data_IF_573526114304
#
_entry.id   IF_573526114304
#
_cell.length_a   1.000
_cell.length_b   1.000
_cell.length_c   1.000
_cell.angle_alpha   90.00
_cell.angle_beta   90.00
_cell.angle_gamma   90.00
#
_symmetry.space_group_name_H-M   'P 1'
#
loop_
_entity.id
_entity.type
_entity.pdbx_description
1 polymer ?
#
# COMPACT_ATOMS: atom_id res chain seq x y z
N UNK A 1 -23.88 20.12 13.79
CA UNK A 1 -22.31 20.23 13.77
C UNK A 1 -22.85 18.50 13.58
N UNK A 2 -22.34 18.03 12.16
CA UNK A 2 -22.21 16.95 12.14
C UNK A 2 -20.36 16.24 12.27
N UNK A 3 -20.78 15.64 13.72
CA UNK A 3 -19.11 15.17 14.09
C UNK A 3 -19.09 13.93 13.67
N UNK A 4 -18.37 13.76 12.26
CA UNK A 4 -18.49 12.21 11.57
C UNK A 4 -18.24 11.38 12.69
N UNK A 5 -18.84 10.40 13.26
CA UNK A 5 -18.10 8.94 13.77
C UNK A 5 -16.81 8.34 13.84
N UNK A 6 -16.08 8.75 12.68
CA UNK A 6 -14.97 8.15 12.39
C UNK A 6 -14.13 9.31 11.45
N UNK A 7 -12.67 9.12 12.03
CA UNK A 7 -11.91 9.97 11.76
C UNK A 7 -11.06 9.82 10.47
N UNK A 8 -10.13 8.47 10.51
CA UNK A 8 -9.82 7.80 9.47
C UNK A 8 -9.16 6.60 9.46
N UNK A 9 -8.68 6.21 8.58
CA UNK A 9 -7.96 5.31 8.77
C UNK A 9 -6.69 4.61 9.46
N UNK A 10 -6.48 3.90 10.65
CA UNK A 10 -5.53 3.85 11.19
C UNK A 10 -4.84 2.69 10.46
N UNK A 11 -5.57 1.63 10.25
CA UNK A 11 -4.62 0.50 9.71
C UNK A 11 -5.15 -0.58 9.21
N UNK A 12 -5.07 -0.99 8.37
CA UNK A 12 -5.80 -2.52 7.67
C UNK A 12 -4.74 -3.79 8.05
N UNK A 13 -5.14 -4.82 7.01
CA UNK A 13 -4.46 -6.34 7.38
C UNK A 13 -4.69 -6.62 6.10
N UNK A 14 -3.39 -6.97 5.68
CA UNK A 14 -2.80 -7.75 4.36
C UNK A 14 -2.49 -9.27 4.59
N UNK A 15 -3.23 -10.40 3.97
CA UNK A 15 -2.82 -11.84 4.48
C UNK A 15 -1.96 -12.46 2.76
N UNK A 16 -1.08 -13.05 3.14
CA UNK A 16 -0.61 -13.38 1.91
C UNK A 16 -0.17 -14.38 1.63
N UNK A 17 0.25 -15.05 0.73
CA UNK A 17 0.44 -16.19 0.77
C UNK A 17 2.24 -16.52 0.48
N UNK A 18 2.80 -15.46 0.45
CA UNK A 18 4.54 -15.32 0.15
C UNK A 18 4.92 -14.08 0.68
N UNK A 19 5.26 -14.57 2.28
CA UNK A 19 5.67 -13.94 3.40
C UNK A 19 6.98 -12.55 3.04
N UNK A 20 8.25 -13.37 2.62
CA UNK A 20 9.34 -13.45 2.02
C UNK A 20 9.03 -12.04 1.04
N UNK A 21 8.76 -12.60 -0.23
CA UNK A 21 8.21 -11.31 -1.40
C UNK A 21 7.27 -10.33 -0.54
N UNK A 22 6.76 -10.48 0.48
CA UNK A 22 5.50 -9.25 0.27
C UNK A 22 6.49 -8.22 1.04
N UNK A 23 7.21 -9.13 2.03
CA UNK A 23 8.54 -8.04 3.14
C UNK A 23 9.09 -7.48 1.90
N UNK A 24 9.86 -8.46 0.88
CA UNK A 24 10.59 -7.41 0.28
C UNK A 24 10.03 -6.67 -0.89
N UNK A 25 8.91 -6.30 -1.43
CA UNK A 25 7.90 -5.57 -2.17
C UNK A 25 7.61 -4.25 -0.99
N UNK A 26 7.47 -4.45 -0.13
CA UNK A 26 6.93 -3.15 0.86
C UNK A 26 7.75 -2.54 1.16
N UNK A 27 8.99 -3.37 1.73
CA UNK A 27 10.30 -2.60 2.44
C UNK A 27 11.26 -2.27 1.88
N UNK A 28 11.83 -2.95 0.65
CA UNK A 28 13.15 -2.66 -0.57
C UNK A 28 12.31 -1.83 -1.98
N UNK A 29 11.09 -2.20 -2.02
CA UNK A 29 10.64 -1.46 -3.76
C UNK A 29 10.06 0.07 -2.71
N UNK A 30 8.75 -0.36 -2.02
CA UNK A 30 7.91 0.52 -1.78
C UNK A 30 8.46 1.62 -0.66
N UNK A 31 9.61 1.18 -0.12
CA UNK A 31 10.25 2.32 1.28
C UNK A 31 9.62 2.08 2.82
N UNK A 32 8.71 1.09 2.26
CA UNK A 32 7.77 0.98 4.20
C UNK A 32 9.10 0.59 5.34
N UNK A 33 8.76 0.54 6.46
CA UNK A 33 9.53 0.50 7.57
C UNK A 33 8.80 -1.19 7.99
N UNK A 34 9.76 -2.57 8.07
CA UNK A 34 8.74 -3.45 8.51
C UNK A 34 9.20 -3.24 10.37
N UNK A 35 8.00 -3.62 11.08
CA UNK A 35 8.02 -3.80 12.79
C UNK A 35 7.44 -5.09 13.09
N UNK A 36 7.97 -5.80 13.86
CA UNK A 36 7.52 -6.80 14.31
C UNK A 36 7.49 -5.99 15.93
N UNK A 37 5.86 -6.93 16.60
CA UNK A 37 5.88 -6.57 17.62
C UNK A 37 5.23 -7.78 18.35
N UNK A 38 4.87 -7.70 20.05
CA UNK A 38 4.33 -8.59 20.21
C UNK A 38 4.54 -10.24 19.98
N UNK A 39 3.54 -11.26 19.98
CA UNK A 39 4.34 -12.40 20.01
C UNK A 39 4.20 -12.90 18.26
N UNK A 40 5.29 -12.06 17.46
CA UNK A 40 5.89 -12.33 16.46
C UNK A 40 5.00 -11.54 15.10
N UNK A 41 4.28 -10.46 15.54
CA UNK A 41 3.36 -10.04 14.66
C UNK A 41 4.11 -9.11 13.83
N UNK A 42 4.16 -9.15 12.67
CA UNK A 42 4.51 -8.05 11.52
C UNK A 42 3.79 -7.07 11.29
N UNK A 43 4.53 -5.62 10.83
CA UNK A 43 3.81 -4.93 10.26
C UNK A 43 4.14 -4.05 8.95
N UNK A 44 3.99 -3.25 8.29
CA UNK A 44 4.41 -2.38 7.53
C UNK A 44 3.94 -1.15 7.67
N UNK A 45 5.10 -0.41 7.98
CA UNK A 45 4.52 1.22 8.66
C UNK A 45 5.07 2.18 7.86
N UNK A 46 4.62 2.90 7.37
CA UNK A 46 4.13 4.30 6.55
C UNK A 46 3.52 5.99 7.23
N UNK A 47 4.01 6.96 6.84
CA UNK A 47 3.23 7.56 7.94
C UNK A 47 2.69 7.90 9.26
N UNK A 48 1.70 7.91 9.18
CA UNK A 48 1.30 7.29 10.61
C UNK A 48 0.45 6.41 11.01
N UNK A 49 0.45 5.68 9.84
CA UNK A 49 -0.41 4.32 9.13
C UNK A 49 0.68 3.34 9.19
N UNK A 50 -0.12 1.79 9.48
CA UNK A 50 0.43 0.42 8.71
C UNK A 50 -0.21 -0.61 8.21
N UNK A 51 0.26 -1.27 7.40
CA UNK A 51 -0.44 -2.83 7.01
C UNK A 51 -0.03 -3.54 8.59
N UNK A 52 -1.09 -4.34 8.90
CA UNK A 52 -0.46 -5.52 9.94
C UNK A 52 -0.79 -6.64 8.43
N UNK A 53 0.32 -7.91 9.18
CA UNK A 53 0.72 -8.57 8.05
C UNK A 53 0.31 -9.99 8.84
N UNK A 54 -0.29 -10.84 7.57
CA UNK A 54 -1.08 -12.01 8.57
C UNK A 54 -0.16 -13.05 7.31
N UNK A 55 -0.09 -14.54 7.86
CA UNK A 55 0.29 -15.20 6.76
C UNK A 55 -1.02 -16.45 6.52
N UNK A 56 -1.34 -16.95 5.34
CA UNK A 56 -2.25 -17.29 5.51
C UNK A 56 -2.04 -18.79 5.97
N UNK A 57 -3.40 -19.35 6.33
CA UNK A 57 -3.62 -20.34 7.15
C UNK A 57 -2.71 -20.13 8.93
N UNK A 58 -1.74 -19.19 8.88
CA UNK A 58 -1.72 -18.87 10.50
C UNK A 58 -2.25 -17.58 10.92
N UNK A 59 -3.32 -16.94 10.45
CA UNK A 59 -3.84 -15.54 10.57
C UNK A 59 -3.61 -15.54 12.19
N UNK A 60 -4.34 -14.27 12.72
CA UNK A 60 -4.39 -14.27 14.13
C UNK A 60 -5.95 -14.15 13.83
N UNK A 61 -6.55 -14.46 15.32
CA UNK A 61 -7.91 -13.94 15.60
C UNK A 61 -8.30 -12.63 15.83
N UNK A 62 -9.70 -11.64 16.16
CA UNK A 62 -10.65 -11.73 14.90
C UNK A 62 -9.74 -11.63 13.35
N UNK A 63 -10.37 -12.31 12.87
CA UNK A 63 -9.67 -11.49 11.13
C UNK A 63 -11.04 -11.63 10.71
N UNK A 64 -10.88 -11.03 8.99
CA UNK A 64 -11.91 -11.11 8.27
C UNK A 64 -12.19 -12.40 7.67
N UNK A 65 -13.80 -12.04 7.49
CA UNK A 65 -14.52 -13.69 7.44
C UNK A 65 -14.29 -14.71 5.84
N UNK A 66 -13.49 -13.74 5.62
CA UNK A 66 -12.58 -14.47 4.37
C UNK A 66 -11.53 -13.80 3.80
N UNK A 67 -10.58 -14.32 4.40
CA UNK A 67 -9.16 -13.45 4.40
C UNK A 67 -8.51 -13.98 3.08
N UNK A 68 -8.19 -13.38 2.17
CA UNK A 68 -7.74 -13.79 0.74
C UNK A 68 -6.79 -13.29 0.28
N UNK A 69 -5.93 -13.67 -0.01
CA UNK A 69 -4.26 -12.97 -0.38
C UNK A 69 -5.09 -12.49 -1.82
N UNK A 70 -4.48 -11.32 -2.23
CA UNK A 70 -4.93 -10.99 -3.69
C UNK A 70 -6.06 -10.06 -3.64
N UNK A 71 -6.76 -9.62 -2.27
CA UNK A 71 -8.57 -9.55 -2.77
C UNK A 71 -8.15 -7.82 -2.32
N UNK A 72 -7.22 -6.74 -2.13
CA UNK A 72 -6.76 -5.80 -1.96
C UNK A 72 -6.52 -5.27 -2.60
N UNK A 73 -7.07 -3.64 -3.36
CA UNK A 73 -7.05 -2.48 -4.14
C UNK A 73 -6.95 -1.47 -2.79
N UNK A 74 -5.20 -0.87 -3.59
CA UNK A 74 -4.82 0.02 -2.15
C UNK A 74 -4.08 1.46 -2.83
N UNK A 75 -4.51 1.96 -2.86
CA UNK A 75 -4.09 3.90 -3.28
C UNK A 75 -3.22 4.57 -2.03
N UNK A 76 -1.50 4.65 -2.60
CA UNK A 76 -0.93 5.30 -1.69
C UNK A 76 0.12 6.52 -2.32
N UNK A 77 -0.50 7.71 -1.32
CA UNK A 77 0.28 8.60 -1.76
C UNK A 77 1.76 9.22 -1.60
N UNK A 78 2.73 9.35 -2.38
CA UNK A 78 3.56 9.61 -2.23
C UNK A 78 4.43 11.52 -2.50
N UNK A 79 5.24 11.22 -1.71
CA UNK A 79 6.14 12.75 -1.85
C UNK A 79 7.14 12.95 -3.06
N UNK A 80 7.83 11.58 -3.78
CA UNK A 80 8.47 11.61 -4.53
C UNK A 80 7.47 11.62 -6.24
N UNK A 81 8.48 11.73 -7.18
CA UNK A 81 7.98 12.30 -7.94
C UNK A 81 7.32 10.51 -9.42
N UNK A 82 6.35 10.62 -10.08
CA UNK A 82 6.00 9.49 -10.13
C UNK A 82 7.01 8.97 -11.50
N UNK A 83 8.08 9.97 -12.03
CA UNK A 83 9.14 9.54 -12.68
C UNK A 83 10.13 8.97 -11.82
N UNK A 84 10.34 8.85 -10.49
CA UNK A 84 11.21 8.62 -9.85
C UNK A 84 10.68 6.90 -8.35
N UNK A 85 9.52 6.82 -9.01
CA UNK A 85 8.75 5.53 -8.28
C UNK A 85 8.79 4.85 -9.64
N UNK A 86 8.44 5.56 -11.04
CA UNK A 86 8.62 4.50 -12.04
C UNK A 86 9.66 3.45 -12.38
N UNK A 87 11.01 4.35 -12.12
CA UNK A 87 12.40 4.11 -12.65
C UNK A 87 12.68 3.51 -11.03
N UNK A 88 12.07 3.63 -9.69
CA UNK A 88 12.42 2.39 -9.05
C UNK A 88 12.27 1.09 -9.25
N UNK A 89 10.93 1.00 -9.99
CA UNK A 89 9.53 -0.35 -10.32
C UNK A 89 10.41 -1.00 -11.78
N UNK A 90 11.31 -0.49 -12.51
CA UNK A 90 11.87 -0.46 -13.17
C UNK A 90 12.85 -1.31 -13.37
N UNK A 91 13.77 -0.88 -12.14
CA UNK A 91 14.95 -1.30 -11.24
C UNK A 91 14.75 -2.52 -10.43
N UNK A 92 13.89 -2.72 -10.01
CA UNK A 92 13.07 -3.87 -9.56
C UNK A 92 12.47 -4.91 -9.93
N UNK A 93 12.36 -4.82 -11.67
CA UNK A 93 11.27 -5.43 -12.85
C UNK A 93 9.88 -5.48 -12.42
N UNK A 94 9.61 -4.55 -11.55
CA UNK A 94 7.87 -4.59 -10.96
C UNK A 94 7.10 -4.13 -12.49
N UNK A 95 6.60 -4.71 -13.10
CA UNK A 95 5.26 -4.49 -13.97
C UNK A 95 4.90 -3.42 -13.39
N UNK A 96 4.92 -2.40 -14.66
CA UNK A 96 3.91 -1.26 -14.62
C UNK A 96 2.40 -1.66 -15.77
N UNK A 97 1.10 -2.21 -14.86
CA UNK A 97 0.04 -2.50 -15.34
C UNK A 97 -0.52 -0.90 -16.00
N UNK A 98 -0.52 0.32 -15.41
CA UNK A 98 -1.37 1.63 -15.73
C UNK A 98 -0.49 2.40 -15.50
N UNK A 99 0.22 3.42 -16.07
CA UNK A 99 0.51 4.94 -15.67
C UNK A 99 1.73 5.79 -16.43
N UNK A 100 2.16 6.73 -15.94
CA UNK A 100 0.92 8.08 -15.29
C UNK A 100 0.07 8.26 -16.37
N UNK A 101 -1.25 8.04 -14.94
CA UNK A 101 -2.66 8.22 -15.84
C UNK A 101 -3.44 9.45 -14.51
N UNK A 102 -4.35 10.22 -15.09
CA UNK A 102 -5.14 10.73 -14.60
C UNK A 102 -6.36 9.71 -13.26
N UNK A 103 -6.47 10.13 -12.25
CA UNK A 103 -7.26 9.67 -11.36
C UNK A 103 -8.44 10.43 -10.46
N UNK A 104 -9.17 10.40 -9.37
CA UNK A 104 -10.10 10.64 -8.59
C UNK A 104 -9.31 10.53 -7.39
N UNK A 105 -8.47 10.93 -6.58
CA UNK A 105 -8.03 10.90 -5.23
C UNK A 105 -9.20 11.70 -4.06
N UNK A 106 -9.16 10.96 -2.71
CA UNK A 106 -10.26 11.88 -2.18
C UNK A 106 -10.33 12.99 -2.07
N UNK A 107 -9.15 13.68 -1.56
CA UNK A 107 -9.59 15.28 -1.86
C UNK A 107 -9.32 15.87 -3.34
N UNK A 108 -8.98 15.73 -4.20
CA UNK A 108 -8.94 16.10 -6.13
C UNK A 108 -7.85 14.75 -6.92
N UNK A 109 -7.90 15.75 -7.69
CA UNK A 109 -7.51 15.02 -9.11
C UNK A 109 -6.15 14.51 -8.35
N UNK A 110 -5.65 12.87 -8.86
CA UNK A 110 -4.38 12.74 -8.73
C UNK A 110 -3.75 12.09 -9.48
N UNK A 111 -2.29 12.10 -10.13
CA UNK A 111 -1.79 11.36 -10.93
C UNK A 111 -1.19 9.96 -10.52
N UNK A 112 -1.23 8.67 -11.25
CA UNK A 112 -1.39 7.33 -10.85
C UNK A 112 -0.22 6.10 -11.66
N UNK A 113 0.21 5.54 -10.69
CA UNK A 113 0.52 4.01 -11.55
C UNK A 113 0.06 3.23 -10.58
N UNK A 114 0.20 2.26 -11.77
CA UNK A 114 -0.10 0.99 -11.03
C UNK A 114 0.61 -0.74 -11.14
N UNK A 115 0.62 -1.33 -10.24
CA UNK A 115 1.71 -2.66 -10.60
C UNK A 115 0.67 -3.67 -9.03
N UNK A 116 1.08 -4.51 -9.53
CA UNK A 116 0.68 -5.78 -8.39
C UNK A 116 1.53 -5.79 -7.50
N UNK A 117 1.29 -6.22 -6.48
CA UNK A 117 2.18 -7.27 -5.22
C UNK A 117 2.87 -8.36 -6.16
N UNK A 118 3.52 -8.96 -5.14
CA UNK A 118 3.09 -10.51 -5.10
C UNK A 118 2.00 -11.61 -4.78
N UNK A 119 0.84 -11.07 -3.85
CA UNK A 119 -0.18 -11.82 -4.36
C UNK A 119 -1.49 -11.35 -5.22
N UNK A 120 -1.02 -10.41 -5.89
CA UNK A 120 -1.69 -9.50 -7.17
C UNK A 120 -2.63 -8.72 -6.53
N UNK A 121 -2.41 -8.34 -5.41
CA UNK A 121 -2.91 -7.39 -4.75
C UNK A 121 -2.58 -5.68 -5.90
N UNK A 122 -3.79 -4.84 -6.03
CA UNK A 122 -3.71 -3.82 -6.78
C UNK A 122 -2.86 -2.22 -6.51
N UNK A 123 -1.89 -2.31 -6.10
CA UNK A 123 -1.34 -1.64 -5.37
C UNK A 123 -1.30 -0.07 -6.79
N UNK A 124 -2.04 0.99 -6.26
CA UNK A 124 -1.51 2.26 -7.08
C UNK A 124 -0.80 3.31 -6.17
N UNK A 125 0.04 4.22 -6.51
CA UNK A 125 1.03 4.72 -6.51
C UNK A 125 1.04 6.16 -7.15
N UNK A 126 0.37 7.06 -6.28
CA UNK A 126 -0.57 8.30 -7.03
C UNK A 126 0.50 9.84 -6.18
N UNK A 127 0.16 10.86 -6.62
CA UNK A 127 0.86 12.12 -6.28
C UNK A 127 0.06 12.84 -6.81
N UNK A 128 -0.42 14.00 -5.85
CA UNK A 128 -1.02 15.19 -5.93
C UNK A 128 -0.30 16.24 -6.67
N UNK A 129 -1.07 17.02 -7.50
CA UNK A 129 -0.86 18.01 -8.24
C UNK A 129 -0.04 18.51 -7.08
N UNK A 130 1.33 19.08 -7.47
CA UNK A 130 1.82 20.31 -6.33
C UNK A 130 0.73 21.51 -6.89
N UNK A 131 0.25 22.26 -5.67
CA UNK A 131 -0.93 23.33 -5.62
C UNK A 131 -0.15 23.75 -6.77
N UNK A 132 -0.83 24.80 -7.53
CA UNK A 132 -0.73 25.49 -8.66
C UNK A 132 -0.10 27.06 -8.15
N UNK A 133 0.36 27.19 -7.31
CA UNK A 133 0.91 27.87 -5.88
C UNK A 133 2.67 28.26 -5.86
N UNK A 134 3.34 28.16 -7.47
CA UNK A 134 4.32 28.70 -7.54
C UNK A 134 4.33 30.28 -8.13
#
# INVERSE_FOLDING_TARGET
>A
MDIAMIDYLDHLVLTTNHEEACVRFYVEILGLRLETFAQGRKAFVFGNQKINLHIRGKEFEPKANAPTPGALDLCFITTRTLEEVTGTFQTHGVEIIEGPVVRTGATGPIRSVYVRDPDLNLIEIAVYPADGRT
#
